data_IF_873999810115
#
_entry.id   IF_873999810115
#
_cell.length_a   1.000
_cell.length_b   1.000
_cell.length_c   1.000
_cell.angle_alpha   90.00
_cell.angle_beta   90.00
_cell.angle_gamma   90.00
#
_symmetry.space_group_name_H-M   'P 1'
#
loop_
_entity.id
_entity.type
_entity.pdbx_description
1 polymer ?
#
# COMPACT_ATOMS: atom_id res chain seq x y z
N UNK A 1 20.72 -40.21 -12.69
CA UNK A 1 19.71 -39.23 -13.46
C UNK A 1 18.25 -39.94 -12.30
N UNK A 2 17.94 -39.05 -11.46
CA UNK A 2 16.61 -39.42 -10.68
C UNK A 2 15.68 -38.13 -11.51
N UNK A 3 14.54 -39.38 -11.93
CA UNK A 3 13.33 -38.28 -12.25
C UNK A 3 12.95 -37.67 -11.05
N UNK A 4 13.01 -36.07 -11.89
CA UNK A 4 12.35 -35.08 -11.04
C UNK A 4 10.58 -35.55 -11.21
N UNK A 5 9.87 -35.89 -10.00
CA UNK A 5 8.31 -35.90 -10.00
C UNK A 5 8.19 -34.68 -10.31
N UNK A 6 7.49 -34.63 -11.60
CA UNK A 6 6.31 -33.59 -12.16
C UNK A 6 5.27 -32.66 -11.40
N UNK A 7 5.51 -32.49 -10.17
CA UNK A 7 4.25 -31.39 -9.55
C UNK A 7 4.67 -30.13 -10.17
N UNK A 8 4.21 -29.29 -11.17
CA UNK A 8 3.74 -27.92 -11.55
C UNK A 8 3.91 -27.63 -9.77
N UNK A 9 5.55 -26.58 -9.48
CA UNK A 9 5.31 -25.80 -8.60
C UNK A 9 4.90 -24.39 -8.80
N UNK A 10 3.88 -24.47 -8.07
CA UNK A 10 3.40 -22.80 -7.99
C UNK A 10 4.26 -22.01 -7.02
N UNK A 11 4.86 -20.85 -7.44
CA UNK A 11 5.25 -20.36 -6.67
C UNK A 11 4.64 -18.49 -6.18
N UNK A 12 4.82 -18.52 -4.69
CA UNK A 12 4.35 -17.38 -4.84
C UNK A 12 6.03 -16.45 -3.72
N UNK A 13 5.93 -14.93 -4.57
CA UNK A 13 6.95 -14.53 -4.10
C UNK A 13 6.45 -13.38 -2.99
N UNK A 14 7.04 -13.59 -1.80
CA UNK A 14 6.63 -12.32 -0.73
C UNK A 14 7.76 -11.12 -0.51
N UNK A 15 7.64 -10.16 -1.19
CA UNK A 15 8.14 -8.96 -1.09
C UNK A 15 8.02 -8.36 0.02
N UNK A 16 9.23 -8.18 1.17
CA UNK A 16 8.90 -7.30 2.37
C UNK A 16 9.98 -6.12 2.04
N UNK A 17 9.49 -4.94 2.16
CA UNK A 17 10.43 -3.91 2.56
C UNK A 17 10.90 -3.84 4.03
N UNK A 18 12.03 -3.64 3.68
CA UNK A 18 12.42 -3.26 5.29
C UNK A 18 13.19 -2.17 5.78
N UNK A 19 13.10 -1.20 6.85
CA UNK A 19 13.55 -0.35 7.52
C UNK A 19 13.17 0.09 8.48
N UNK A 20 13.96 -0.41 9.48
CA UNK A 20 13.64 -0.67 10.98
C UNK A 20 14.51 0.17 12.16
N UNK A 21 14.34 0.67 13.38
CA UNK A 21 15.29 1.74 14.15
C UNK A 21 15.16 0.26 15.31
N UNK A 22 14.68 -1.29 15.81
CA UNK A 22 14.44 -1.81 16.53
C UNK A 22 14.61 -2.98 16.00
N UNK A 23 14.88 -3.89 16.77
CA UNK A 23 15.72 -5.25 16.01
C UNK A 23 14.20 -6.37 16.65
N UNK A 24 14.28 -7.90 16.42
CA UNK A 24 13.36 -8.53 16.81
C UNK A 24 11.87 -8.31 15.39
N UNK A 25 12.04 -7.09 14.63
CA UNK A 25 10.53 -6.99 14.14
C UNK A 25 10.45 -7.56 12.87
N UNK A 26 11.21 -7.66 11.75
CA UNK A 26 11.80 -8.87 10.70
C UNK A 26 11.54 -10.06 11.14
N UNK A 27 11.84 -10.94 12.47
CA UNK A 27 11.39 -12.33 12.78
C UNK A 27 9.92 -12.32 12.61
N UNK A 28 9.57 -11.44 13.44
CA UNK A 28 7.99 -11.71 13.76
C UNK A 28 7.45 -12.14 12.62
N UNK A 29 7.20 -10.90 11.18
CA UNK A 29 6.91 -11.02 9.67
C UNK A 29 6.54 -12.85 9.63
N UNK A 30 8.60 -12.85 9.45
CA UNK A 30 8.49 -14.05 8.87
C UNK A 30 8.34 -15.76 9.97
N UNK A 31 7.62 -15.47 10.59
CA UNK A 31 7.28 -16.33 11.52
C UNK A 31 5.89 -16.62 10.87
N UNK A 32 5.07 -15.36 10.70
CA UNK A 32 3.99 -15.67 9.44
C UNK A 32 3.83 -16.36 8.39
N UNK A 33 4.98 -15.74 7.96
CA UNK A 33 5.36 -16.36 6.59
C UNK A 33 5.62 -17.50 6.77
N UNK A 34 6.03 -18.31 7.37
CA UNK A 34 6.59 -19.57 7.74
C UNK A 34 5.34 -20.72 8.43
N UNK A 35 4.49 -19.68 8.60
CA UNK A 35 3.29 -20.69 9.08
C UNK A 35 1.95 -20.73 8.47
N UNK A 36 1.96 -20.20 7.34
CA UNK A 36 1.22 -20.42 6.38
C UNK A 36 0.34 -21.67 5.85
N UNK A 37 -0.08 -22.27 5.41
CA UNK A 37 -0.88 -23.40 5.21
C UNK A 37 -1.11 -23.42 4.41
N UNK A 38 0.07 -23.86 3.23
CA UNK A 38 0.23 -24.63 1.91
C UNK A 38 -0.23 -25.64 1.51
N UNK A 39 -0.14 -26.13 0.46
CA UNK A 39 -0.34 -27.66 -0.03
C UNK A 39 1.12 -27.59 -0.93
N UNK A 40 1.36 -28.90 -0.68
CA UNK A 40 2.83 -29.24 -1.48
C UNK A 40 3.09 -28.65 -2.56
N UNK A 41 2.68 -28.58 -3.42
CA UNK A 41 2.62 -28.25 -4.60
C UNK A 41 3.13 -26.45 -4.87
N UNK A 42 2.53 -26.25 -3.71
CA UNK A 42 2.78 -24.48 -3.44
C UNK A 42 4.22 -24.27 -2.69
N UNK A 43 4.92 -23.19 -3.01
CA UNK A 43 6.32 -22.81 -2.02
C UNK A 43 5.74 -21.06 -2.42
N UNK A 44 6.85 -21.08 -1.23
CA UNK A 44 6.95 -19.86 -0.63
C UNK A 44 8.53 -19.17 -0.89
N UNK A 45 8.85 -17.82 -1.54
CA UNK A 45 10.17 -17.62 -1.25
C UNK A 45 9.71 -15.68 -1.25
N UNK A 46 11.34 -15.77 -0.10
CA UNK A 46 10.81 -14.21 0.29
C UNK A 46 11.97 -13.37 -0.25
N UNK A 47 11.92 -12.23 -0.35
CA UNK A 47 12.57 -11.11 -1.31
C UNK A 47 12.49 -9.79 -0.11
N UNK A 48 13.37 -9.61 0.63
CA UNK A 48 14.10 -8.74 1.42
C UNK A 48 14.75 -7.46 1.01
N UNK A 49 14.03 -6.26 0.76
CA UNK A 49 14.49 -5.22 0.30
C UNK A 49 15.08 -4.36 1.73
N UNK A 50 15.80 -4.38 1.82
CA UNK A 50 16.65 -3.49 3.06
C UNK A 50 16.95 -2.05 2.55
N UNK A 51 16.17 -1.26 2.95
CA UNK A 51 15.95 0.32 2.38
C UNK A 51 17.36 1.04 3.41
N UNK A 52 18.54 0.63 3.75
CA UNK A 52 19.21 0.83 4.51
C UNK A 52 18.84 1.05 5.76
N UNK A 53 18.25 0.05 6.17
CA UNK A 53 17.91 0.03 7.87
C UNK A 53 18.78 0.28 8.61
N UNK A 54 18.72 0.80 9.25
CA UNK A 54 20.15 1.25 11.14
C UNK A 54 20.61 -0.15 11.22
N UNK A 55 19.48 -0.94 11.69
CA UNK A 55 19.53 -2.69 11.82
C UNK A 55 19.85 -3.35 10.58
N UNK A 56 20.74 -3.69 9.93
CA UNK A 56 20.42 -4.26 8.56
C UNK A 56 19.63 -6.01 9.03
N UNK A 57 18.77 -6.00 7.74
CA UNK A 57 18.16 -7.43 7.73
C UNK A 57 18.49 -8.75 8.02
N UNK A 58 19.99 -9.01 7.74
CA UNK A 58 20.78 -9.95 7.59
C UNK A 58 21.31 -10.22 9.31
N UNK A 59 21.14 -9.10 9.69
CA UNK A 59 21.24 -9.73 11.57
C UNK A 59 20.19 -9.98 12.34
N UNK A 60 19.14 -9.63 11.91
CA UNK A 60 17.50 -10.19 12.28
C UNK A 60 17.37 -11.80 11.45
N UNK A 61 18.21 -12.24 10.45
CA UNK A 61 18.21 -13.22 9.86
C UNK A 61 19.12 -14.16 10.31
N UNK A 62 19.88 -13.58 11.42
CA UNK A 62 21.14 -14.71 12.35
C UNK A 62 20.38 -15.06 13.28
N UNK A 63 20.24 -16.83 13.51
CA UNK A 63 19.88 -17.53 14.70
C UNK A 63 18.34 -17.65 14.64
N UNK A 64 17.68 -17.08 13.04
CA UNK A 64 15.98 -16.78 13.36
C UNK A 64 15.52 -18.04 12.22
N UNK A 65 14.95 -18.83 12.97
CA UNK A 65 14.32 -20.18 13.39
C UNK A 65 13.09 -20.52 12.38
N UNK A 66 12.63 -19.28 12.14
CA UNK A 66 11.90 -19.34 10.72
C UNK A 66 12.49 -19.24 9.35
N UNK A 67 13.69 -18.23 9.22
CA UNK A 67 14.57 -17.91 8.13
C UNK A 67 14.85 -19.47 7.47
N UNK A 68 15.07 -20.52 8.77
CA UNK A 68 15.65 -21.64 8.11
C UNK A 68 14.66 -22.24 7.02
N UNK A 69 13.43 -22.48 7.87
CA UNK A 69 12.47 -22.83 6.84
C UNK A 69 11.76 -22.40 6.02
N UNK A 70 12.45 -20.93 5.43
CA UNK A 70 12.04 -20.28 3.83
C UNK A 70 12.96 -20.18 3.27
N UNK A 71 12.92 -19.95 1.58
CA UNK A 71 13.75 -19.53 0.73
C UNK A 71 13.81 -17.71 0.56
N UNK A 72 15.10 -17.46 1.52
CA UNK A 72 14.96 -15.93 1.19
C UNK A 72 16.11 -15.57 0.12
N UNK A 73 15.78 -14.48 -0.17
CA UNK A 73 16.51 -13.32 -0.88
C UNK A 73 16.66 -12.21 -0.38
N UNK A 74 18.01 -11.92 0.47
CA UNK A 74 18.05 -9.98 0.87
C UNK A 74 18.98 -9.40 -0.32
N UNK A 75 18.35 -8.03 -0.70
CA UNK A 75 19.09 -6.91 -1.40
C UNK A 75 19.01 -5.66 -0.36
N UNK A 76 20.39 -5.09 -0.24
CA UNK A 76 20.33 -3.56 0.40
C UNK A 76 20.47 -2.27 -0.44
N UNK A 77 19.64 -1.77 -0.49
CA UNK A 77 19.69 -0.33 -1.55
C UNK A 77 20.11 0.70 -0.63
N UNK A 78 20.30 1.52 -1.32
CA UNK A 78 20.11 3.16 -0.63
C UNK A 78 18.83 3.55 -0.40
N UNK A 79 18.58 3.85 0.50
CA UNK A 79 17.07 4.28 1.41
C UNK A 79 16.60 5.49 0.53
N UNK A 80 15.22 4.97 0.32
CA UNK A 80 14.69 5.36 -1.24
C UNK A 80 13.16 5.17 -1.07
N UNK A 81 12.68 4.91 0.09
CA UNK A 81 11.10 4.53 0.48
C UNK A 81 10.54 3.29 0.01
N UNK A 82 9.46 2.83 1.04
CA UNK A 82 8.68 1.62 0.65
C UNK A 82 8.17 1.45 -0.50
N UNK A 83 7.76 2.51 -1.24
CA UNK A 83 7.29 1.63 -2.68
C UNK A 83 8.86 1.39 -3.49
N UNK A 84 9.35 2.14 -3.60
CA UNK A 84 10.90 1.67 -4.74
C UNK A 84 11.03 0.88 -3.59
N UNK A 85 11.50 0.45 -2.70
CA UNK A 85 11.72 -0.92 -2.15
C UNK A 85 10.67 -2.08 -2.38
N UNK A 86 10.15 -1.58 -2.66
CA UNK A 86 8.86 -2.81 -3.03
C UNK A 86 8.91 -2.76 -4.47
N UNK A 87 9.31 -1.85 -5.08
CA UNK A 87 9.60 -2.03 -7.13
C UNK A 87 11.41 -2.88 -7.21
N UNK A 88 11.71 -2.66 -6.41
CA UNK A 88 13.14 -3.98 -6.29
C UNK A 88 13.14 -4.96 -6.26
N UNK A 89 12.28 -5.11 -5.02
CA UNK A 89 11.39 -6.65 -5.19
C UNK A 89 10.79 -7.43 -6.36
N UNK A 90 9.88 -6.53 -6.91
CA UNK A 90 9.46 -7.02 -8.03
C UNK A 90 10.64 -7.19 -9.21
N UNK A 91 11.60 -6.30 -9.24
CA UNK A 91 12.22 -6.49 -10.29
C UNK A 91 13.30 -7.55 -9.66
N UNK A 92 13.76 -7.89 -8.41
CA UNK A 92 14.22 -9.37 -8.27
C UNK A 92 13.41 -10.48 -8.67
N UNK A 93 12.28 -10.16 -7.91
CA UNK A 93 11.24 -11.30 -8.16
C UNK A 93 11.31 -11.76 -9.96
N UNK A 94 11.37 -11.15 -10.96
CA UNK A 94 10.89 -10.59 -12.22
C UNK A 94 12.60 -11.91 -13.11
N UNK A 95 13.64 -11.34 -12.12
CA UNK A 95 15.07 -11.85 -12.38
C UNK A 95 15.48 -13.27 -11.98
N UNK A 96 15.01 -13.50 -11.11
CA UNK A 96 15.22 -14.64 -9.93
C UNK A 96 14.34 -16.08 -10.46
N UNK A 97 13.19 -15.41 -10.69
CA UNK A 97 11.73 -16.28 -10.53
C UNK A 97 10.82 -16.27 -11.31
N UNK A 98 10.42 -17.72 -12.05
CA UNK A 98 8.89 -17.49 -13.07
C UNK A 98 7.74 -17.68 -11.36
N UNK A 99 7.64 -16.43 -10.90
CA UNK A 99 6.28 -16.54 -10.24
C UNK A 99 5.55 -16.27 -10.46
N UNK A 100 4.41 -17.23 -10.21
CA UNK A 100 3.11 -17.29 -10.28
C UNK A 100 2.18 -16.29 -9.45
N UNK A 101 2.46 -15.73 -8.41
CA UNK A 101 2.20 -14.45 -7.64
C UNK A 101 3.07 -13.76 -6.61
N UNK A 102 2.48 -12.42 -6.22
CA UNK A 102 3.51 -11.47 -6.07
C UNK A 102 2.54 -11.03 -4.67
N UNK A 103 3.26 -11.58 -3.36
CA UNK A 103 2.41 -11.21 -1.89
C UNK A 103 3.32 -9.70 -1.51
N UNK A 104 2.92 -8.97 -0.76
CA UNK A 104 3.78 -7.94 -0.18
C UNK A 104 3.39 -7.98 1.61
N UNK A 105 4.50 -7.91 2.33
CA UNK A 105 4.01 -8.18 3.56
C UNK A 105 5.25 -6.52 4.57
N UNK A 106 4.69 -5.53 4.63
CA UNK A 106 5.02 -5.04 5.41
C UNK A 106 5.89 -5.72 6.90
N UNK A 107 6.98 -5.13 6.66
CA UNK A 107 8.01 -5.95 7.99
C UNK A 107 7.48 -6.01 9.49
N UNK A 108 6.75 -5.04 9.77
CA UNK A 108 5.85 -4.91 11.29
C UNK A 108 4.46 -5.41 11.05
N UNK A 109 4.03 -6.22 9.78
CA UNK A 109 2.66 -6.84 10.04
C UNK A 109 2.91 -8.06 10.27
N UNK A 110 1.96 -9.17 10.63
CA UNK A 110 1.77 -10.40 10.88
C UNK A 110 0.73 -10.93 9.82
N UNK A 111 0.90 -12.28 9.22
CA UNK A 111 -0.23 -12.91 8.49
C UNK A 111 -0.34 -13.78 9.32
N UNK A 112 -1.85 -14.46 9.44
CA UNK A 112 -2.21 -15.21 9.96
C UNK A 112 -2.25 -16.62 8.98
N UNK A 113 -2.13 -17.86 9.66
CA UNK A 113 -2.14 -19.22 8.85
C UNK A 113 -2.62 -19.32 7.21
N UNK A 114 -3.78 -18.97 7.69
CA UNK A 114 -4.74 -19.28 6.05
C UNK A 114 -4.69 -18.02 4.82
N UNK A 115 -3.75 -17.06 5.53
CA UNK A 115 -3.97 -15.80 4.77
C UNK A 115 -3.29 -16.32 3.20
N UNK A 116 -2.14 -16.74 2.38
CA UNK A 116 -2.03 -17.16 1.42
C UNK A 116 -2.80 -18.16 0.94
N UNK A 117 -3.51 -19.16 1.55
CA UNK A 117 -4.52 -19.88 0.75
C UNK A 117 -5.58 -19.65 0.59
N UNK A 118 -6.27 -18.53 1.43
CA UNK A 118 -7.35 -17.89 1.11
C UNK A 118 -7.20 -16.71 -0.24
N UNK A 119 -6.48 -16.73 -0.36
CA UNK A 119 -5.56 -15.81 -1.41
C UNK A 119 -5.47 -16.45 -2.63
N UNK A 120 -4.96 -17.72 -2.84
CA UNK A 120 -4.54 -18.75 -3.77
C UNK A 120 -6.44 -19.44 -4.33
N UNK A 121 -6.86 -19.39 -2.84
CA UNK A 121 -8.50 -19.98 -3.44
C UNK A 121 -9.49 -18.99 -4.23
N UNK A 122 -9.46 -17.93 -3.93
CA UNK A 122 -9.72 -16.53 -5.24
C UNK A 122 -9.22 -16.66 -6.19
N UNK A 123 -7.66 -16.32 -6.27
CA UNK A 123 -7.12 -16.37 -7.35
C UNK A 123 -7.41 -16.89 -8.63
N UNK A 124 -7.59 -18.57 -8.17
CA UNK A 124 -7.56 -19.87 -8.67
C UNK A 124 -8.77 -19.68 -9.36
N UNK A 125 -10.10 -18.95 -9.38
CA UNK A 125 -11.49 -18.45 -10.01
C UNK A 125 -11.16 -17.75 -11.07
N UNK A 126 -10.14 -17.32 -11.36
CA UNK A 126 -9.53 -16.49 -12.40
C UNK A 126 -9.74 -15.06 -11.93
N UNK A 127 -9.54 -14.63 -10.60
CA UNK A 127 -9.23 -13.06 -10.25
C UNK A 127 -7.77 -12.81 -10.23
N UNK A 128 -7.51 -11.50 -10.50
CA UNK A 128 -5.80 -11.09 -10.62
C UNK A 128 -5.10 -10.28 -8.85
N UNK A 129 -6.30 -9.47 -8.34
CA UNK A 129 -5.90 -9.11 -7.56
C UNK A 129 -7.05 -9.77 -6.18
N UNK A 130 -6.31 -10.23 -4.44
CA UNK A 130 -7.10 -10.26 -3.94
C UNK A 130 -6.48 -9.12 -2.76
N UNK A 131 -7.41 -8.79 -2.01
CA UNK A 131 -7.08 -8.52 -0.50
C UNK A 131 -8.02 -9.07 0.34
N UNK A 132 -7.68 -8.89 1.90
CA UNK A 132 -8.51 -9.49 3.14
C UNK A 132 -8.57 -8.45 4.24
N UNK A 133 -8.69 -8.69 5.08
CA UNK A 133 -9.26 -7.50 6.21
C UNK A 133 -7.74 -7.51 7.47
N UNK A 134 -7.86 -6.74 7.61
CA UNK A 134 -6.56 -6.56 8.93
C UNK A 134 -6.91 -5.80 10.24
N UNK A 135 -6.57 -6.22 11.27
CA UNK A 135 -6.37 -5.72 12.62
C UNK A 135 -5.71 -4.63 12.52
N UNK A 136 -5.49 -3.39 13.51
CA UNK A 136 -4.14 -2.92 14.20
C UNK A 136 -4.38 -2.66 16.24
N UNK A 137 -3.91 -3.57 16.73
CA UNK A 137 -4.05 -3.30 17.87
C UNK A 137 -3.63 -1.95 18.01
N UNK A 138 -4.94 -1.12 19.51
CA UNK A 138 -4.89 -0.04 19.65
C UNK A 138 -4.93 1.08 18.97
N UNK A 139 -5.84 0.57 17.48
CA UNK A 139 -6.37 1.63 16.43
C UNK A 139 -7.97 0.89 16.27
N UNK A 140 -7.91 -0.16 15.80
CA UNK A 140 -9.01 -0.84 15.37
C UNK A 140 -9.07 -2.16 15.24
N UNK A 141 -9.81 -2.71 15.64
CA UNK A 141 -10.07 -4.58 15.22
C UNK A 141 -10.46 -5.03 14.10
N UNK A 142 -11.29 -4.10 13.28
CA UNK A 142 -11.27 -4.32 11.90
C UNK A 142 -11.16 -3.48 10.64
N UNK A 143 -10.31 -3.59 9.33
CA UNK A 143 -10.22 -1.99 8.98
C UNK A 143 -11.40 -2.41 7.98
N UNK A 144 -11.96 -2.84 7.72
CA UNK A 144 -13.18 -2.43 6.86
C UNK A 144 -14.71 -2.14 7.59
N UNK A 145 -14.38 -1.80 9.10
CA UNK A 145 -15.52 -1.07 9.85
C UNK A 145 -15.25 0.18 9.47
N UNK A 146 -14.27 1.02 9.48
CA UNK A 146 -14.12 2.38 8.94
C UNK A 146 -13.80 2.61 8.05
N UNK A 147 -13.93 1.86 6.65
CA UNK A 147 -14.32 2.26 5.43
C UNK A 147 -15.81 1.79 4.68
N UNK A 148 -16.59 3.06 4.01
CA UNK A 148 -17.99 3.04 3.83
C UNK A 148 -18.56 1.93 3.02
N UNK A 149 -17.71 1.51 1.90
CA UNK A 149 -18.31 0.91 0.91
C UNK A 149 -18.11 -0.65 2.16
N UNK A 150 -17.37 -0.91 2.60
CA UNK A 150 -16.93 -2.27 2.90
C UNK A 150 -17.27 -2.83 4.72
N UNK A 151 -17.57 -1.55 5.29
CA UNK A 151 -18.75 -2.35 6.23
C UNK A 151 -20.09 -2.59 6.31
N UNK A 152 -20.11 -3.43 6.90
CA UNK A 152 -21.12 -4.22 7.20
C UNK A 152 -21.10 -5.58 6.34
N UNK A 153 -20.07 -6.12 6.04
CA UNK A 153 -19.35 -7.09 5.20
C UNK A 153 -19.05 -6.66 3.44
N UNK A 154 -19.48 -5.53 2.86
CA UNK A 154 -19.44 -5.07 2.00
C UNK A 154 -20.75 -5.00 1.53
N UNK A 155 -22.07 -4.51 2.07
CA UNK A 155 -23.60 -5.04 1.69
C UNK A 155 -23.31 -4.08 0.77
N UNK A 156 -23.02 -2.45 0.74
CA UNK A 156 -22.84 -1.92 -0.46
C UNK A 156 -22.17 -2.00 -1.65
N UNK A 157 -21.57 -3.34 -1.77
CA UNK A 157 -21.53 -3.91 -2.72
C UNK A 157 -22.09 -5.15 -3.33
N UNK A 158 -22.82 -5.35 -2.64
CA UNK A 158 -22.86 -6.63 -2.86
C UNK A 158 -23.76 -6.78 -4.62
N UNK A 159 -24.67 -6.08 -4.92
CA UNK A 159 -25.26 -6.10 -6.41
C UNK A 159 -24.50 -5.99 -7.46
N UNK A 160 -22.67 -5.81 -7.03
CA UNK A 160 -21.81 -5.58 -7.77
C UNK A 160 -21.31 -6.70 -8.02
N UNK A 161 -20.84 -8.17 -7.10
CA UNK A 161 -20.10 -8.56 -6.62
C UNK A 161 -20.77 -10.33 -6.75
N UNK A 162 -19.96 -11.03 -7.09
CA UNK A 162 -20.09 -12.84 -6.57
C UNK A 162 -19.67 -13.07 -5.81
N UNK A 163 -20.41 -14.09 -4.83
CA UNK A 163 -19.81 -14.77 -3.67
C UNK A 163 -18.76 -15.90 -4.28
N UNK A 164 -17.71 -15.78 -3.89
CA UNK A 164 -16.70 -17.08 -4.26
C UNK A 164 -16.30 -18.17 -3.32
N UNK A 165 -16.72 -17.68 -2.02
CA UNK A 165 -16.66 -18.85 -1.03
C UNK A 165 -17.65 -18.67 -0.54
N UNK A 166 -18.76 -19.83 -0.45
CA UNK A 166 -20.15 -19.98 0.33
C UNK A 166 -19.77 -19.85 1.64
N UNK A 167 -18.74 -20.35 2.44
CA UNK A 167 -18.60 -20.51 3.96
C UNK A 167 -17.59 -19.70 4.38
N UNK A 168 -17.13 -18.63 3.17
CA UNK A 168 -16.43 -17.44 3.87
C UNK A 168 -16.79 -16.10 3.59
N UNK A 169 -16.58 -15.09 3.48
CA UNK A 169 -17.02 -13.52 2.94
C UNK A 169 -16.03 -13.34 2.29
N UNK A 170 -15.81 -14.07 1.16
CA UNK A 170 -15.41 -13.50 -0.31
C UNK A 170 -16.31 -13.52 -1.33
N UNK A 171 -16.02 -11.71 -2.13
CA UNK A 171 -16.67 -11.94 -3.14
C UNK A 171 -15.72 -11.43 -3.98
N UNK A 172 -16.06 -11.59 -5.15
CA UNK A 172 -15.33 -11.71 -6.31
C UNK A 172 -16.12 -10.19 -7.15
N UNK A 173 -15.08 -9.01 -7.78
CA UNK A 173 -15.56 -8.19 -8.64
C UNK A 173 -15.02 -8.24 -9.97
N UNK A 174 -16.16 -7.74 -11.10
CA UNK A 174 -15.42 -8.00 -12.43
C UNK A 174 -14.63 -7.07 -12.83
N UNK A 175 -14.53 -6.67 -13.97
CA UNK A 175 -12.85 -5.73 -14.28
C UNK A 175 -13.69 -4.24 -14.50
N UNK A 176 -13.11 -3.67 -13.96
CA UNK A 176 -13.73 -2.22 -13.07
C UNK A 176 -14.70 -2.05 -12.94
N UNK A 177 -15.12 -3.34 -12.01
CA UNK A 177 -16.48 -2.74 -11.49
C UNK A 177 -16.21 -2.35 -9.71
N UNK A 178 -15.15 -1.80 -9.45
CA UNK A 178 -14.60 -1.27 -8.43
C UNK A 178 -13.85 0.12 -8.71
N UNK A 179 -14.08 0.42 -9.68
CA UNK A 179 -12.97 2.07 -10.17
C UNK A 179 -13.29 3.36 -9.73
N UNK A 180 -14.77 3.45 -9.28
CA UNK A 180 -14.94 4.54 -8.37
C UNK A 180 -14.75 4.26 -7.14
N UNK A 181 -14.43 3.28 -6.55
CA UNK A 181 -14.35 3.19 -4.89
C UNK A 181 -12.65 3.09 -4.31
N UNK A 182 -12.03 2.81 -5.19
CA UNK A 182 -10.36 2.44 -5.21
C UNK A 182 -10.22 4.16 -5.68
N UNK A 183 -11.28 5.30 -6.48
CA UNK A 183 -10.49 6.82 -6.81
C UNK A 183 -10.89 7.12 -5.49
N UNK A 184 -11.88 6.56 -4.34
CA UNK A 184 -12.48 7.73 -3.25
C UNK A 184 -11.90 7.02 -1.94
N UNK A 185 -11.68 6.01 -1.94
CA UNK A 185 -11.16 5.08 -0.58
C UNK A 185 -10.29 4.43 -0.38
N UNK A 186 -9.35 4.72 0.43
CA UNK A 186 -8.73 3.40 0.77
C UNK A 186 -9.06 1.69 0.96
N UNK A 187 -8.68 0.61 -0.03
CA UNK A 187 -9.93 -0.57 0.04
C UNK A 187 -9.11 -1.53 0.69
N UNK A 188 -7.59 -1.30 1.17
CA UNK A 188 -6.63 -2.39 1.05
C UNK A 188 -5.19 -1.66 1.67
N UNK A 189 -5.23 -2.12 2.98
CA UNK A 189 -3.62 -2.13 3.47
C UNK A 189 -2.55 -3.23 2.49
N UNK A 190 -1.31 -2.72 2.34
CA UNK A 190 -0.55 -3.19 1.34
C UNK A 190 0.15 -4.82 1.79
N UNK A 191 -0.13 -5.23 3.48
CA UNK A 191 0.21 -6.59 3.71
C UNK A 191 -0.87 -7.37 3.61
N UNK A 192 -2.23 -6.94 2.84
CA UNK A 192 -3.54 -7.62 2.91
C UNK A 192 -3.32 -8.29 1.63
N UNK A 193 -2.57 -8.03 0.50
CA UNK A 193 -2.72 -8.51 -1.23
C UNK A 193 -2.05 -9.12 -1.65
N UNK A 194 -2.12 -10.29 -2.35
CA UNK A 194 -1.79 -11.14 -3.25
C UNK A 194 -2.38 -10.80 -4.53
N UNK A 195 -1.08 -10.87 -5.68
CA UNK A 195 -1.83 -10.83 -6.61
C UNK A 195 -1.38 -11.46 -7.82
N UNK A 196 -1.74 -12.05 -9.13
CA UNK A 196 -0.45 -12.42 -9.76
C UNK A 196 0.86 -11.51 -10.57
N UNK A 197 1.13 -12.00 -10.61
CA UNK A 197 2.10 -11.95 -11.43
C UNK A 197 2.90 -11.21 -12.42
N UNK A 198 1.75 -11.83 -13.43
CA UNK A 198 1.73 -11.60 -14.67
C UNK A 198 0.75 -10.03 -15.02
N UNK A 199 0.36 -9.42 -13.72
CA UNK A 199 -0.63 -8.41 -13.89
C UNK A 199 0.51 -7.18 -13.22
N UNK A 200 1.58 -7.60 -12.88
CA UNK A 200 2.33 -6.36 -12.22
C UNK A 200 3.50 -6.47 -12.76
N UNK A 201 3.54 -6.73 -13.84
CA UNK A 201 4.91 -6.75 -15.09
C UNK A 201 4.90 -5.21 -15.24
N UNK A 202 3.59 -4.73 -15.90
CA UNK A 202 3.80 -3.40 -15.98
C UNK A 202 3.70 -2.32 -14.93
N UNK A 203 2.66 -2.82 -14.15
CA UNK A 203 2.34 -1.68 -13.20
C UNK A 203 3.78 -1.59 -11.67
N UNK A 204 3.88 -0.43 -11.25
CA UNK A 204 5.04 -0.13 -10.62
C UNK A 204 4.78 1.06 -9.23
N UNK A 205 5.22 0.63 -7.94
CA UNK A 205 4.75 1.64 -7.11
C UNK A 205 5.20 3.26 -7.50
N UNK A 206 4.54 4.08 -7.53
CA UNK A 206 4.96 5.61 -7.76
C UNK A 206 6.06 6.03 -6.74
N UNK A 207 6.98 6.16 -7.38
CA UNK A 207 8.38 6.84 -6.30
C UNK A 207 8.44 8.09 -6.43
N UNK A 208 7.70 8.81 -6.54
CA UNK A 208 7.39 10.93 -6.06
C UNK A 208 6.21 10.53 -5.02
N UNK A 209 5.73 9.34 -4.84
CA UNK A 209 4.47 8.79 -3.53
C UNK A 209 5.19 8.79 -2.44
N UNK A 210 6.31 8.87 -2.17
CA UNK A 210 6.90 8.48 -1.09
C UNK A 210 6.36 8.69 0.30
N UNK A 211 5.93 9.33 0.70
CA UNK A 211 5.50 9.36 1.91
C UNK A 211 4.00 9.38 2.22
N UNK A 212 3.37 9.47 1.14
CA UNK A 212 2.11 9.01 1.26
C UNK A 212 1.00 9.00 -0.31
N UNK A 213 0.52 7.79 -0.06
CA UNK A 213 -0.28 7.46 -1.22
C UNK A 213 -0.15 6.48 -2.67
N UNK A 214 1.47 5.52 -2.74
CA UNK A 214 2.29 4.80 -3.32
C UNK A 214 1.25 3.77 -3.54
N UNK A 215 0.68 3.05 -2.38
CA UNK A 215 -0.14 2.00 -2.43
C UNK A 215 -1.60 2.06 -3.24
N UNK A 216 -1.89 3.10 -2.52
CA UNK A 216 -3.44 3.72 -2.94
C UNK A 216 -2.92 3.90 -5.08
N UNK A 217 -2.00 4.45 -5.22
CA UNK A 217 -1.66 4.58 -6.78
C UNK A 217 -1.43 3.84 -7.40
N UNK A 218 -1.37 2.46 -6.80
CA UNK A 218 -1.07 0.96 -7.27
C UNK A 218 -1.81 0.38 -7.45
N UNK A 219 -2.95 0.41 -6.62
CA UNK A 219 -4.60 -0.05 -6.64
C UNK A 219 -5.01 0.38 -7.49
N UNK A 220 -5.26 1.48 -7.57
CA UNK A 220 -5.75 2.13 -8.88
C UNK A 220 -5.25 1.93 -10.21
N UNK A 221 -3.96 1.79 -10.42
CA UNK A 221 -3.58 1.42 -11.81
C UNK A 221 -3.79 0.05 -12.28
N UNK A 222 -3.81 -1.26 -10.94
CA UNK A 222 -4.24 -1.95 -11.19
C UNK A 222 -5.92 -2.43 -11.89
N UNK A 223 -6.95 -1.65 -10.87
CA UNK A 223 -7.99 -1.63 -11.29
C UNK A 223 -8.29 -0.96 -12.52
N UNK A 224 -7.68 0.10 -12.96
CA UNK A 224 -7.87 0.61 -14.02
C UNK A 224 -7.47 0.23 -15.52
N UNK A 225 -6.39 -0.88 -15.07
CA UNK A 225 -6.08 -1.82 -16.26
C UNK A 225 -6.94 -3.12 -15.71
N UNK A 226 -7.74 -3.58 -15.32
CA UNK A 226 -9.13 -3.95 -15.70
C UNK A 226 -8.84 -5.32 -14.95
N UNK A 227 -7.71 -5.38 -13.55
CA UNK A 227 -7.71 -6.41 -12.79
C UNK A 227 -9.11 -7.04 -12.30
N UNK A 228 -9.41 -8.48 -12.33
CA UNK A 228 -10.40 -9.02 -11.27
C UNK A 228 -9.84 -8.72 -9.99
N UNK A 229 -11.02 -8.07 -9.33
CA UNK A 229 -10.61 -7.89 -7.38
C UNK A 229 -11.50 -8.81 -6.92
N UNK A 230 -10.72 -9.98 -5.79
CA UNK A 230 -11.57 -10.35 -4.52
C UNK A 230 -11.56 -9.45 -3.53
N UNK A 231 -12.29 -9.38 -2.54
CA UNK A 231 -12.57 -9.02 -1.75
C UNK A 231 -13.06 -9.70 -0.73
N UNK A 232 -11.65 -10.04 0.83
CA UNK A 232 -11.73 -10.83 1.82
C UNK A 232 -12.33 -10.33 2.74
N UNK A 233 -13.39 -10.00 3.52
CA UNK A 233 -13.74 -9.97 5.21
C UNK A 233 -12.81 -10.63 6.21
N UNK A 234 -12.38 -11.97 5.83
CA UNK A 234 -12.14 -12.93 6.87
C UNK A 234 -10.11 -11.93 7.55
N UNK A 235 -10.31 -11.74 8.92
CA UNK A 235 -9.14 -11.07 9.48
C UNK A 235 -8.09 -12.06 9.31
N UNK A 236 -7.04 -11.59 8.36
CA UNK A 236 -6.16 -12.77 8.02
C UNK A 236 -4.56 -12.16 8.16
N UNK A 237 -4.85 -10.81 8.75
CA UNK A 237 -3.56 -9.53 8.65
C UNK A 237 -3.81 -9.04 10.09
N UNK A 238 -2.58 -8.77 10.99
CA UNK A 238 -2.56 -8.05 11.76
C UNK A 238 -1.53 -7.30 11.95
N UNK A 239 -1.76 -5.54 11.66
CA UNK A 239 -1.12 -4.85 11.47
C UNK A 239 0.16 -4.23 12.74
N UNK A 240 1.06 -4.44 12.89
CA UNK A 240 2.16 -3.94 13.97
C UNK A 240 2.55 -2.34 14.03
N UNK A 241 3.41 -2.39 15.50
CA UNK A 241 4.08 -1.04 15.22
C UNK A 241 5.52 -0.72 14.94
N UNK A 242 5.42 -0.80 13.52
CA UNK A 242 6.94 -0.08 13.61
C UNK A 242 6.93 1.33 12.81
N UNK A 243 8.21 1.57 12.11
CA UNK A 243 8.61 2.72 11.30
C UNK A 243 7.32 3.44 10.61
N UNK A 244 6.11 3.71 10.98
CA UNK A 244 5.01 4.17 10.38
C UNK A 244 5.27 5.78 9.78
N UNK A 245 5.53 6.05 8.27
CA UNK A 245 5.64 7.12 7.89
C UNK A 245 4.60 8.27 8.07
N UNK A 246 3.23 7.44 7.96
CA UNK A 246 1.98 7.72 7.55
C UNK A 246 1.09 8.17 9.44
N UNK A 247 1.27 7.24 10.40
CA UNK A 247 0.89 7.83 11.58
C UNK A 247 1.53 7.89 12.54
N UNK A 248 2.88 8.66 12.68
CA UNK A 248 3.40 9.32 12.55
C UNK A 248 3.34 10.46 13.20
N UNK A 249 3.01 10.61 14.26
CA UNK A 249 1.75 11.96 14.73
C UNK A 249 3.34 13.13 15.03
N UNK A 250 3.06 14.20 13.48
CA UNK A 250 4.16 15.08 13.40
C UNK A 250 3.31 16.32 14.06
N UNK A 251 4.25 17.29 14.56
CA UNK A 251 3.63 18.66 15.05
C UNK A 251 3.37 19.43 13.92
N UNK A 252 2.37 20.27 13.66
CA UNK A 252 2.12 21.08 12.82
C UNK A 252 3.35 21.73 11.95
N UNK A 253 4.80 21.79 12.39
CA UNK A 253 5.58 22.63 11.95
C UNK A 253 6.62 21.93 11.87
N UNK A 254 7.08 20.44 11.66
CA UNK A 254 7.64 19.31 11.35
C UNK A 254 7.75 19.74 10.03
N UNK A 255 8.94 19.63 9.11
CA UNK A 255 9.09 19.02 7.60
C UNK A 255 8.07 17.86 7.06
N UNK A 256 8.36 17.21 7.94
CA UNK A 256 7.54 15.76 7.89
C UNK A 256 6.09 15.72 7.14
N UNK A 257 5.63 17.19 7.88
CA UNK A 257 4.02 17.32 7.88
C UNK A 257 3.65 18.01 6.42
N UNK A 258 4.97 19.18 6.23
CA UNK A 258 4.86 19.34 4.64
C UNK A 258 4.67 18.57 3.58
N UNK A 259 5.74 17.63 3.91
CA UNK A 259 6.00 16.88 2.68
C UNK A 259 5.17 15.71 2.67
N UNK A 260 4.78 15.15 3.63
CA UNK A 260 3.10 14.15 3.59
C UNK A 260 1.93 15.40 2.56
N UNK A 261 1.81 16.19 3.06
CA UNK A 261 0.83 17.19 2.47
C UNK A 261 0.69 17.05 1.03
N UNK A 262 2.33 17.41 0.63
CA UNK A 262 2.97 17.57 -0.68
C UNK A 262 2.68 16.38 -1.51
N UNK A 263 3.16 15.01 -0.72
CA UNK A 263 2.43 14.01 -1.26
C UNK A 263 1.27 13.90 -1.68
N UNK A 264 0.10 14.10 -0.67
CA UNK A 264 -0.85 14.24 -1.35
C UNK A 264 -1.58 15.16 -2.10
N UNK A 265 -0.91 16.12 -2.42
CA UNK A 265 -1.36 17.25 -2.92
C UNK A 265 -0.78 16.54 -4.78
N UNK A 266 0.40 15.66 -4.49
CA UNK A 266 1.14 15.59 -5.88
C UNK A 266 -0.02 14.19 -6.43
N UNK A 267 -0.13 13.14 -5.25
CA UNK A 267 -1.62 12.07 -5.22
C UNK A 267 -2.81 12.66 -6.12
N UNK A 268 -3.46 13.83 -5.78
CA UNK A 268 -4.50 14.36 -5.89
C UNK A 268 -4.48 15.35 -7.61
N UNK A 269 -3.21 15.47 -7.74
CA UNK A 269 -2.54 16.10 -9.13
C UNK A 269 -2.81 15.11 -10.07
N UNK A 270 -2.17 14.14 -10.01
CA UNK A 270 -1.76 12.76 -11.17
C UNK A 270 -2.92 12.19 -11.41
N UNK A 271 -4.04 12.04 -10.48
CA UNK A 271 -5.17 11.44 -10.38
C UNK A 271 -6.08 12.28 -11.25
N UNK A 272 -5.75 13.65 -11.15
CA UNK A 272 -6.75 14.09 -12.14
C UNK A 272 -6.25 14.26 -13.91
N UNK A 273 -4.95 13.95 -13.67
CA UNK A 273 -4.53 13.71 -15.07
C UNK A 273 -5.16 12.25 -15.94
N UNK A 274 -5.41 11.20 -15.05
CA UNK A 274 -5.51 9.86 -15.45
C UNK A 274 -7.07 10.61 -16.14
N UNK A 275 -7.36 9.46 -17.94
CA UNK A 275 -8.27 10.07 -18.73
C UNK A 275 -9.36 9.41 -18.74
N UNK A 276 -9.74 8.40 -17.86
CA UNK A 276 -10.78 7.80 -17.61
C UNK A 276 -11.49 7.79 -16.24
N UNK A 277 -11.73 9.06 -15.91
CA UNK A 277 -12.65 9.66 -14.49
C UNK A 277 -13.62 9.85 -15.15
N UNK A 278 -14.82 8.96 -14.59
CA UNK A 278 -16.40 9.64 -14.77
C UNK A 278 -16.82 10.99 -13.80
N UNK A 279 -17.84 11.41 -14.61
CA UNK A 279 -17.91 12.95 -14.41
C UNK A 279 -18.02 12.90 -12.45
N UNK A 280 -18.65 11.73 -11.38
CA UNK A 280 -18.72 11.79 -10.21
C UNK A 280 -17.13 11.87 -9.71
N UNK A 281 -16.22 11.12 -10.55
CA UNK A 281 -14.42 10.57 -10.21
C UNK A 281 -13.94 11.86 -10.20
N UNK A 282 -14.08 13.00 -11.87
CA UNK A 282 -13.79 14.09 -11.86
C UNK A 282 -14.02 15.11 -10.77
N UNK A 283 -15.24 15.24 -9.94
CA UNK A 283 -16.08 15.81 -9.02
C UNK A 283 -15.00 15.70 -7.78
N UNK A 284 -14.71 14.13 -7.27
CA UNK A 284 -14.39 13.95 -6.23
C UNK A 284 -12.72 14.39 -6.49
N UNK A 285 -12.03 14.01 -7.54
CA UNK A 285 -10.57 14.10 -7.88
C UNK A 285 -10.32 16.00 -8.07
N UNK A 286 -11.07 16.48 -8.75
CA UNK A 286 -11.31 17.91 -8.36
C UNK A 286 -11.36 18.70 -6.95
N UNK A 287 -12.27 18.23 -6.40
CA UNK A 287 -12.57 18.46 -4.94
C UNK A 287 -11.36 18.05 -3.79
N UNK A 288 -10.73 16.84 -3.89
CA UNK A 288 -9.62 16.78 -3.30
C UNK A 288 -8.52 17.04 -3.22
N UNK A 289 -7.98 17.26 -4.66
CA UNK A 289 -7.00 17.95 -5.54
C UNK A 289 -7.21 20.16 -4.87
N UNK A 290 -8.49 20.25 -4.81
CA UNK A 290 -8.35 21.77 -4.59
C UNK A 290 -8.24 21.78 -2.80
N UNK A 291 -8.58 20.69 -2.17
CA UNK A 291 -8.50 20.90 -0.52
C UNK A 291 -6.76 20.36 -0.13
N UNK A 292 -6.17 19.65 -1.25
CA UNK A 292 -4.70 19.40 -0.83
C UNK A 292 -3.86 20.80 -1.49
N UNK A 293 -4.57 21.29 -2.05
CA UNK A 293 -3.78 22.66 -2.50
C UNK A 293 -3.70 23.09 -1.47
N UNK A 294 -4.95 23.88 -1.12
CA UNK A 294 -5.43 24.48 0.41
C UNK A 294 -4.15 23.84 1.94
N UNK A 295 -4.46 22.52 2.09
CA UNK A 295 -3.44 22.06 2.90
C UNK A 295 -2.38 22.16 2.93
N UNK A 296 -1.46 22.08 1.72
CA UNK A 296 -0.13 22.24 1.36
C UNK A 296 0.50 23.45 1.53
N UNK A 297 -0.41 24.49 1.01
CA UNK A 297 -0.04 25.94 1.01
C UNK A 297 -0.07 26.80 2.37
N UNK A 298 -1.29 25.95 2.84
CA UNK A 298 -0.93 26.75 4.45
C UNK A 298 0.00 25.81 4.94
N UNK A 299 0.51 24.86 5.36
CA UNK A 299 1.14 24.30 6.37
C UNK A 299 2.74 24.74 5.33
N UNK A 300 2.75 25.40 4.13
CA UNK A 300 4.01 25.60 3.66
C UNK A 300 4.34 27.16 3.95
N UNK A 301 2.93 28.18 3.91
CA UNK A 301 3.61 29.64 4.57
C UNK A 301 3.44 29.50 5.43
N UNK A 302 3.05 28.43 6.36
CA UNK A 302 2.70 28.59 8.51
C UNK A 302 4.40 28.28 8.40
N UNK A 303 5.09 27.20 8.09
CA UNK A 303 6.30 27.36 8.48
C UNK A 303 7.09 28.77 7.66
N UNK A 304 7.55 29.42 6.63
CA UNK A 304 7.77 30.80 6.57
C UNK A 304 7.59 31.53 7.69
N UNK A 305 6.34 31.91 7.88
CA UNK A 305 6.20 32.85 8.72
C UNK A 305 6.59 32.45 10.23
N UNK A 306 6.62 31.45 10.38
CA UNK A 306 7.78 31.04 11.53
C UNK A 306 8.90 30.82 11.20
N UNK A 307 9.41 31.57 10.64
CA UNK A 307 10.91 31.56 9.87
C UNK A 307 11.37 30.25 10.10
N UNK A 308 10.68 29.12 9.69
CA UNK A 308 11.08 28.12 8.96
C UNK A 308 11.24 27.58 7.53
N UNK A 309 12.71 26.93 7.12
CA UNK A 309 12.68 26.58 5.83
C UNK A 309 12.04 25.53 5.46
N UNK A 310 10.61 25.14 4.43
CA UNK A 310 10.20 24.12 4.02
C UNK A 310 10.80 23.76 3.47
N UNK A 311 10.24 21.84 3.18
CA UNK A 311 10.96 20.62 2.61
C UNK A 311 11.50 21.43 0.66
N UNK A 312 12.40 21.71 0.62
CA UNK A 312 12.13 22.23 -1.20
C UNK A 312 12.47 20.84 -1.90
N UNK A 313 12.48 19.83 -1.73
CA UNK A 313 12.68 18.74 -2.46
C UNK A 313 10.68 18.83 -2.58
N UNK A 314 10.48 18.55 -2.36
CA UNK A 314 9.27 18.32 -2.11
C UNK A 314 8.22 19.48 -3.49
N UNK A 315 8.71 20.67 -3.15
CA UNK A 315 8.24 21.84 -3.86
C UNK A 315 8.83 21.61 -5.26
N UNK A 316 10.12 21.33 -5.66
CA UNK A 316 10.74 20.95 -6.58
C UNK A 316 9.62 19.75 -7.61
N UNK A 317 9.07 18.78 -7.13
CA UNK A 317 8.46 17.45 -7.04
C UNK A 317 7.33 18.15 -8.02
N UNK A 318 6.40 18.96 -7.29
CA UNK A 318 5.28 19.67 -7.30
C UNK A 318 5.04 20.76 -8.83
N UNK A 319 6.24 21.25 -8.52
CA UNK A 319 6.54 22.37 -9.81
C UNK A 319 6.65 21.90 -11.15
N UNK A 320 7.89 20.74 -10.61
CA UNK A 320 8.16 20.11 -12.66
C UNK A 320 6.91 18.68 -12.66
N UNK A 321 5.97 18.66 -11.85
CA UNK A 321 4.77 18.08 -11.89
C UNK A 321 3.59 19.20 -12.71
N UNK A 322 3.34 20.04 -12.25
CA UNK A 322 2.23 21.14 -12.29
C UNK A 322 3.30 22.59 -12.39
N UNK A 323 3.63 22.96 -13.21
CA UNK A 323 4.85 24.63 -13.27
C UNK A 323 3.65 25.70 -13.09
N UNK A 324 2.45 25.27 -12.84
CA UNK A 324 1.48 26.62 -13.19
C UNK A 324 0.96 27.02 -11.38
N UNK A 325 1.46 25.49 -10.41
CA UNK A 325 1.10 25.41 -9.42
C UNK A 325 0.86 26.68 -8.78
N UNK A 326 1.89 27.48 -8.63
CA UNK A 326 2.39 28.82 -8.02
C UNK A 326 1.16 29.50 -8.03
N UNK A 327 0.44 29.49 -9.75
CA UNK A 327 -0.58 30.36 -9.78
C UNK A 327 -1.87 29.78 -9.23
N UNK A 328 -1.93 28.58 -8.98
CA UNK A 328 -3.43 27.72 -8.05
C UNK A 328 -3.36 27.55 -6.51
N UNK A 329 -2.33 27.80 -6.42
CA UNK A 329 -2.03 27.66 -4.79
C UNK A 329 -2.90 29.14 -4.52
N UNK A 330 -3.92 29.11 -3.89
CA UNK A 330 -4.35 30.17 -3.07
C UNK A 330 -3.78 31.13 -2.37
N UNK A 331 -4.02 32.59 -2.42
CA UNK A 331 -3.25 33.59 -1.79
C UNK A 331 -3.82 33.48 -0.15
N UNK A 332 -3.08 32.21 0.55
CA UNK A 332 -3.65 32.83 2.18
C UNK A 332 -3.04 33.98 2.84
N UNK A 333 -3.19 35.06 2.51
CA UNK A 333 -2.99 36.27 2.93
C UNK A 333 -3.82 37.04 3.14
N UNK A 334 -5.42 36.29 2.93
CA UNK A 334 -6.60 36.52 2.67
C UNK A 334 -7.48 36.20 3.48
N UNK A 335 -7.57 35.21 3.90
CA UNK A 335 -8.36 33.99 4.56
C UNK A 335 -7.86 34.07 6.10
N UNK A 336 -6.51 34.35 6.32
CA UNK A 336 -5.91 34.25 8.08
C UNK A 336 -6.41 35.16 9.04
N UNK A 337 -6.95 36.32 8.60
CA UNK A 337 -7.55 36.99 9.07
C UNK A 337 -9.58 37.49 9.19
N UNK A 338 -9.90 36.18 8.08
CA UNK A 338 -11.50 36.68 8.24
C UNK A 338 -12.10 35.26 8.81
N UNK A 339 -11.66 33.99 9.00
CA UNK A 339 -12.53 33.35 9.44
C UNK A 339 -12.45 33.08 11.39
N UNK A 340 -13.76 33.01 11.50
CA UNK A 340 -13.60 32.88 13.38
C UNK A 340 -13.79 31.50 13.12
N UNK A 341 -13.66 31.03 14.78
CA UNK A 341 -13.47 29.64 15.42
C UNK A 341 -14.59 28.84 14.99
N UNK A 342 -14.04 27.78 14.30
CA UNK A 342 -14.92 26.83 14.09
C UNK A 342 -14.17 25.51 13.87
N UNK A 343 -14.51 24.59 14.78
CA UNK A 343 -14.33 23.34 14.50
C UNK A 343 -12.81 22.15 14.68
N UNK A 344 -12.50 22.39 16.06
CA UNK A 344 -11.75 20.97 16.58
C UNK A 344 -12.81 19.93 16.46
N UNK A 345 -11.94 18.69 15.31
CA UNK A 345 -12.34 17.25 15.21
C UNK A 345 -11.63 17.05 14.35
N UNK A 346 -10.89 16.20 14.68
CA UNK A 346 -9.93 15.30 13.71
C UNK A 346 -9.64 14.18 15.16
#
# INVERSE_FOLDING_TARGET
MAKRSGIAHRLIAVVIPYYQVEAGILARALEGVAAQNLAPDQAVRVYIVDDASPHPAEDELTDCAPADRLDIRVVRQPNSGPGIARNAGLDLVKADADADFVAFLDSDDIWKPDHLKDALAALDQGYDFYCCDNSRPGSFDLFSEHVDILNGGGRKLADRSVVLDPDGPVRGFAPHALNDEVVIEYISHTSTIVIRAAIVEDIRFDGDLRNAGEDRMFWLMLALAGARIAISWRLNVVCGSGVNLFFSAHSWDAPATVERAGCELLFAEKLLRHSDLSPRRLAYAQARAARSRRAYSFLFLRMLVRLRMPPTGMLRKLLAFDPLLPLRIPPLFLGVFLSPKAERRI
#
